data_IF_443643298623
#
_entry.id   IF_443643298623
#
_cell.length_a   1.000
_cell.length_b   1.000
_cell.length_c   1.000
_cell.angle_alpha   90.00
_cell.angle_beta   90.00
_cell.angle_gamma   90.00
#
_symmetry.space_group_name_H-M   'P 1'
#
loop_
_entity.id
_entity.type
_entity.pdbx_description
1 polymer ?
#
# COMPACT_ATOMS: atom_id res chain seq x y z
N UNK A 1 -9.60 -1.00 6.69
CA UNK A 1 -8.18 -1.36 5.93
C UNK A 1 -8.57 -0.34 4.47
N UNK A 2 -7.58 0.49 4.18
CA UNK A 2 -7.91 1.00 2.94
C UNK A 2 -6.91 0.80 1.63
N UNK A 3 -7.66 0.49 0.76
CA UNK A 3 -6.31 -0.39 -0.19
C UNK A 3 -6.79 0.83 -1.44
N UNK A 4 -5.57 0.62 -2.32
CA UNK A 4 -5.75 1.54 -3.97
C UNK A 4 -4.50 0.80 -4.32
N UNK A 5 -5.22 0.81 -5.99
CA UNK A 5 -4.44 0.18 -6.65
C UNK A 5 -3.29 1.15 -7.30
N UNK A 6 -2.13 0.82 -7.02
CA UNK A 6 -0.96 1.73 -7.68
C UNK A 6 -0.20 1.76 -8.97
N UNK A 7 -0.58 0.70 -9.46
CA UNK A 7 -0.10 -0.23 -10.90
C UNK A 7 -0.45 -0.86 -11.45
N UNK A 8 -1.21 -1.22 -12.87
CA UNK A 8 -1.87 -2.25 -13.51
C UNK A 8 -0.74 -2.61 -15.24
N UNK A 9 -0.31 -3.80 -15.26
CA UNK A 9 0.48 -4.15 -16.59
C UNK A 9 -0.99 -5.12 -16.65
N UNK A 10 -0.69 -5.69 -17.98
CA UNK A 10 -1.46 -6.66 -18.33
C UNK A 10 -1.90 -8.17 -17.47
N UNK A 11 -0.67 -8.50 -16.86
CA UNK A 11 -0.61 -9.83 -15.99
C UNK A 11 -0.20 -9.09 -14.92
N UNK A 12 0.42 -8.17 -14.30
CA UNK A 12 0.80 -7.44 -12.99
C UNK A 12 0.23 -6.15 -12.67
N UNK A 13 -0.40 -6.48 -10.85
CA UNK A 13 -0.68 -5.39 -10.54
C UNK A 13 -0.30 -5.11 -9.00
N UNK A 14 0.05 -3.78 -8.87
CA UNK A 14 0.39 -3.79 -7.30
C UNK A 14 -0.74 -2.68 -6.78
N UNK A 15 -0.68 -3.05 -4.98
CA UNK A 15 -1.41 -2.04 -4.54
C UNK A 15 -0.58 -1.68 -3.57
N UNK A 16 -1.51 -0.71 -3.13
CA UNK A 16 -0.88 -0.14 -1.57
C UNK A 16 -2.45 -0.35 -0.76
N UNK A 17 -1.88 -0.80 0.67
CA UNK A 17 -2.68 -1.29 1.76
C UNK A 17 -2.45 0.11 2.97
N UNK A 18 -3.57 0.49 3.75
CA UNK A 18 -3.02 1.48 5.16
C UNK A 18 -4.49 0.15 5.75
N UNK A 19 -3.49 -0.08 7.31
CA UNK A 19 -4.43 -0.16 8.19
C UNK A 19 -3.78 0.09 9.46
N UNK A 20 -5.34 0.48 10.34
CA UNK A 20 -4.44 1.38 11.50
C UNK A 20 -3.91 0.09 12.84
N UNK A 21 -3.44 -0.05 13.44
CA UNK A 21 -2.14 -0.37 14.45
C UNK A 21 -3.26 -0.43 15.44
N UNK A 22 -4.10 -1.21 16.71
CA UNK A 22 -4.81 -1.14 17.54
C UNK A 22 -3.99 -0.43 18.78
N UNK A 23 -2.92 -1.45 18.45
CA UNK A 23 -1.65 -1.58 19.97
C UNK A 23 -1.16 -0.40 19.92
N UNK A 24 -0.77 0.26 18.40
CA UNK A 24 -0.10 1.37 18.75
C UNK A 24 -1.36 2.58 18.16
N UNK A 25 -1.64 3.60 18.85
CA UNK A 25 -2.62 5.03 18.61
C UNK A 25 -1.25 5.97 18.06
N UNK A 26 -2.12 5.87 16.81
CA UNK A 26 -1.31 6.92 16.17
C UNK A 26 -0.25 6.19 15.09
N UNK A 27 -0.48 5.19 14.89
CA UNK A 27 0.27 4.14 14.01
C UNK A 27 -0.37 3.48 12.70
N UNK A 28 -0.04 3.32 11.57
CA UNK A 28 -0.73 2.19 10.54
C UNK A 28 0.53 1.02 10.48
N UNK A 29 0.16 0.76 9.50
CA UNK A 29 0.90 -0.50 8.74
C UNK A 29 0.57 -0.07 7.51
N UNK A 30 1.52 0.10 6.45
CA UNK A 30 1.65 0.06 5.29
C UNK A 30 2.36 -1.09 4.57
N UNK A 31 1.33 -1.79 3.56
CA UNK A 31 1.80 -2.66 2.55
C UNK A 31 1.43 -2.23 1.02
N UNK A 32 2.67 -2.87 0.77
CA UNK A 32 2.68 -2.87 -1.57
C UNK A 32 2.64 -4.18 -0.95
N UNK A 33 1.69 -4.57 -1.56
CA UNK A 33 1.49 -5.75 -2.06
C UNK A 33 1.27 -6.11 -3.55
N UNK A 34 1.79 -7.11 -4.54
CA UNK A 34 1.72 -7.48 -6.03
C UNK A 34 0.98 -9.00 -6.11
N UNK A 35 -0.08 -8.54 -7.20
CA UNK A 35 -0.10 -9.74 -8.12
C UNK A 35 -0.15 -10.12 -9.12
N UNK A 36 0.22 -11.35 -9.41
CA UNK A 36 0.59 -11.55 -10.72
C UNK A 36 -0.64 -13.12 -11.23
N UNK A 37 -1.03 -12.71 -12.57
CA UNK A 37 -2.04 -13.48 -12.91
C UNK A 37 -1.27 -14.70 -13.67
N UNK A 38 -0.29 -15.07 -14.08
CA UNK A 38 0.48 -16.14 -14.12
C UNK A 38 1.02 -16.69 -13.55
N UNK A 39 0.86 -16.22 -11.87
CA UNK A 39 0.99 -17.39 -11.13
C UNK A 39 0.11 -18.74 -10.98
N UNK A 40 0.53 -19.52 -10.37
CA UNK A 40 -0.26 -20.54 -9.87
C UNK A 40 -1.69 -20.54 -9.00
N UNK A 41 -1.79 -19.02 -8.62
CA UNK A 41 -2.52 -18.96 -7.55
C UNK A 41 -2.77 -17.60 -7.49
N UNK A 42 -3.51 -17.15 -9.06
CA UNK A 42 -3.63 -15.31 -9.32
C UNK A 42 -4.14 -14.85 -8.64
N UNK A 43 -4.94 -15.05 -7.30
CA UNK A 43 -5.74 -14.30 -6.51
C UNK A 43 -4.87 -14.20 -5.10
N UNK A 44 -3.69 -15.08 -5.36
CA UNK A 44 -2.02 -14.87 -4.08
C UNK A 44 -1.77 -13.15 -4.25
N UNK A 45 -1.48 -12.42 -2.96
CA UNK A 45 -1.11 -11.27 -2.89
C UNK A 45 0.03 -11.56 -2.40
N UNK A 46 1.07 -11.10 -2.96
CA UNK A 46 2.54 -11.42 -2.16
C UNK A 46 2.80 -9.91 -1.64
N UNK A 47 3.33 -9.67 -0.58
CA UNK A 47 3.96 -8.77 0.26
C UNK A 47 4.95 -8.56 -0.43
N UNK A 48 5.77 -7.35 -0.63
CA UNK A 48 6.86 -6.89 -1.35
C UNK A 48 7.29 -5.75 -0.56
N UNK A 49 6.56 -4.70 0.52
CA UNK A 49 7.32 -4.46 1.42
C UNK A 49 6.14 -3.56 2.28
N UNK A 50 6.70 -4.20 3.35
CA UNK A 50 5.75 -3.67 4.78
C UNK A 50 6.51 -2.72 5.99
N UNK A 51 5.95 -1.71 6.50
CA UNK A 51 6.10 -0.87 6.97
C UNK A 51 5.43 0.31 8.22
N UNK A 52 5.63 0.27 9.02
CA UNK A 52 4.92 1.14 10.44
C UNK A 52 4.82 2.40 9.82
N UNK A 53 4.12 3.38 10.02
CA UNK A 53 4.34 4.44 9.76
C UNK A 53 3.12 4.99 10.74
N UNK A 54 3.67 6.56 10.86
CA UNK A 54 3.18 7.26 11.85
C UNK A 54 1.84 8.34 10.94
N UNK A 55 1.30 9.12 11.57
CA UNK A 55 0.39 9.92 11.27
C UNK A 55 0.96 10.98 10.91
N UNK A 56 1.73 11.20 11.39
CA UNK A 56 2.44 12.61 10.80
C UNK A 56 3.46 12.50 9.28
N UNK A 57 3.86 10.71 9.59
CA UNK A 57 4.48 10.67 8.27
C UNK A 57 3.36 10.43 6.83
N UNK A 58 2.17 10.05 7.25
CA UNK A 58 1.16 9.99 6.04
C UNK A 58 0.61 11.41 5.92
N UNK A 59 0.49 12.30 6.46
CA UNK A 59 0.38 13.50 6.40
C UNK A 59 1.51 13.91 5.40
N UNK A 60 2.84 13.84 6.21
CA UNK A 60 4.06 14.66 4.95
C UNK A 60 3.78 13.76 3.79
N UNK A 61 3.76 12.57 3.33
CA UNK A 61 3.02 11.67 2.12
C UNK A 61 1.88 12.61 1.26
N UNK A 62 1.26 12.36 2.45
CA UNK A 62 0.13 13.59 1.28
C UNK A 62 0.68 14.76 1.01
N UNK A 63 1.21 15.48 1.46
CA UNK A 63 1.72 16.88 1.01
C UNK A 63 3.00 16.60 -0.28
N UNK A 64 3.58 15.39 -0.21
CA UNK A 64 4.70 15.24 -1.16
C UNK A 64 3.57 14.60 -2.35
N UNK A 65 2.70 14.10 -1.91
CA UNK A 65 1.97 13.22 -3.52
C UNK A 65 1.05 14.65 -3.56
N UNK A 66 0.15 15.72 -3.26
CA UNK A 66 -0.34 16.78 -3.76
C UNK A 66 0.45 17.81 -4.28
N UNK A 67 2.16 17.55 -4.35
CA UNK A 67 3.32 18.82 -5.07
C UNK A 67 3.45 17.62 -6.14
N UNK A 68 3.28 16.14 -6.45
CA UNK A 68 3.62 15.54 -7.82
C UNK A 68 2.20 15.44 -8.70
N UNK A 69 0.63 15.44 -8.01
CA UNK A 69 -0.15 15.47 -8.95
C UNK A 69 -0.18 17.17 -9.23
N UNK A 70 -0.19 17.99 -8.52
CA UNK A 70 -0.81 19.39 -9.14
C UNK A 70 0.11 20.07 -10.56
#
# INVERSE_FOLDING_TARGET
MTTCKLSQSDDYTEFLSLRPIEALPGHCELLIQSQWLGAKNPSSLQVKHRAIVTTAGLEALRAMLSVQLD
#
